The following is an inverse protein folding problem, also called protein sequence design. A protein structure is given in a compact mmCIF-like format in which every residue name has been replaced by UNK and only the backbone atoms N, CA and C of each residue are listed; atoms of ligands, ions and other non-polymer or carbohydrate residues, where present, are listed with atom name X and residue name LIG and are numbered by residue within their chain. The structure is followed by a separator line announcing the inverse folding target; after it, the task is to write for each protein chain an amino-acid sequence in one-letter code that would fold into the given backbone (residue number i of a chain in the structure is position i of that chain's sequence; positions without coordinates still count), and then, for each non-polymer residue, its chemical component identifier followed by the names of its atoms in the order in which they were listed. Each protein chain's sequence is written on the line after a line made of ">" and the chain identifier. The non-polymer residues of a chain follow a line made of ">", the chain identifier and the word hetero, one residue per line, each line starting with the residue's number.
data_IF_564047801315
#
_entry.id   IF_564047801315
#
_cell.length_a   1.000
_cell.length_b   1.000
_cell.length_c   1.000
_cell.angle_alpha   90.00
_cell.angle_beta   90.00
_cell.angle_gamma   90.00
#
_symmetry.space_group_name_H-M   'P 1'
#
loop_
_entity.id
_entity.type
_entity.pdbx_description
1 polymer ?
#
# COMPACT_ATOMS: atom_id res chain seq x y z
N UNK A 1 -20.69 -7.91 26.14
CA UNK A 1 -20.18 -6.44 25.40
C UNK A 1 -19.55 -6.39 26.99
N UNK A 2 -18.42 -6.04 27.11
CA UNK A 2 -17.94 -6.03 28.60
C UNK A 2 -16.67 -4.73 28.26
N UNK A 3 -16.60 -3.82 29.12
CA UNK A 3 -15.51 -2.51 29.08
C UNK A 3 -14.05 -3.57 30.05
N UNK A 4 -13.66 -3.89 29.35
CA UNK A 4 -12.30 -3.59 30.27
C UNK A 4 -11.47 -2.37 30.84
N UNK A 5 -11.46 -1.80 31.96
CA UNK A 5 -10.51 -0.64 32.25
C UNK A 5 -9.36 -0.87 32.93
N UNK A 6 -7.96 -0.25 32.16
CA UNK A 6 -6.90 -0.38 33.12
C UNK A 6 -6.74 -1.82 33.56
N UNK A 7 -7.36 -2.80 32.98
CA UNK A 7 -6.56 -4.30 33.45
C UNK A 7 -5.03 -4.54 33.07
N UNK A 8 -5.14 -5.04 34.01
CA UNK A 8 -3.57 -5.62 34.39
C UNK A 8 -3.00 -6.91 34.41
N UNK A 9 -2.47 -7.41 33.45
CA UNK A 9 -1.70 -8.96 32.98
C UNK A 9 -0.21 -9.22 32.66
N UNK A 10 0.45 -9.75 33.52
CA UNK A 10 1.74 -10.45 33.05
C UNK A 10 2.56 -11.57 33.00
N UNK A 11 2.83 -12.48 31.89
CA UNK A 11 2.88 -13.85 31.68
C UNK A 11 1.49 -14.42 31.74
N UNK A 12 0.22 -14.24 31.56
CA UNK A 12 -1.07 -14.85 31.71
C UNK A 12 -0.95 -15.73 29.90
N UNK A 13 -1.71 -16.76 30.42
CA UNK A 13 -2.53 -17.38 29.20
C UNK A 13 -3.86 -17.60 29.19
N UNK A 14 -4.58 -17.13 28.26
CA UNK A 14 -5.60 -16.94 28.42
C UNK A 14 -6.32 -18.15 27.00
N UNK A 15 -7.16 -18.82 26.81
CA UNK A 15 -7.38 -20.07 26.12
C UNK A 15 -8.72 -21.02 25.99
N UNK A 16 -9.15 -20.12 24.29
CA UNK A 16 -10.55 -20.25 24.05
C UNK A 16 -11.60 -19.89 24.57
N UNK A 17 -11.04 -17.90 24.83
CA UNK A 17 -11.95 -17.23 25.51
C UNK A 17 -12.52 -16.50 24.53
N UNK A 18 -13.96 -15.83 24.62
CA UNK A 18 -14.54 -15.09 23.75
C UNK A 18 -14.81 -13.68 24.42
N UNK A 19 -13.76 -12.72 23.95
CA UNK A 19 -13.97 -11.66 23.89
C UNK A 19 -15.00 -10.60 23.14
N UNK A 20 -15.76 -11.22 22.05
CA UNK A 20 -16.52 -10.56 21.65
C UNK A 20 -17.26 -9.22 21.86
N UNK A 21 -17.01 -8.35 21.05
CA UNK A 21 -17.03 -7.13 21.22
C UNK A 21 -16.88 -6.16 22.32
N UNK A 22 -15.69 -6.66 22.94
CA UNK A 22 -15.08 -5.79 23.84
C UNK A 22 -14.37 -4.79 23.68
N UNK A 23 -13.99 -3.25 24.74
CA UNK A 23 -13.32 -2.84 24.73
C UNK A 23 -12.20 -2.52 25.76
N UNK A 24 -10.87 -2.79 25.36
CA UNK A 24 -9.83 -2.78 26.51
C UNK A 24 -9.08 -1.19 26.05
N UNK A 25 -9.41 -0.77 27.24
CA UNK A 25 -9.32 0.70 27.66
C UNK A 25 -7.78 0.90 28.60
N UNK A 26 -7.19 1.22 28.39
CA UNK A 26 -5.50 1.68 29.18
C UNK A 26 -5.46 0.16 29.73
N UNK A 27 -5.70 -0.49 29.10
CA UNK A 27 -5.18 -2.35 29.44
C UNK A 27 -3.73 -2.30 29.22
N UNK A 28 -3.18 -3.55 29.92
CA UNK A 28 -1.55 -3.74 29.86
C UNK A 28 -1.90 -4.96 30.49
N UNK A 29 -1.09 -5.72 29.33
CA UNK A 29 -1.19 -7.15 29.06
C UNK A 29 0.02 -7.53 28.33
N UNK A 30 0.65 -7.64 29.00
CA UNK A 30 2.26 -7.89 28.70
C UNK A 30 2.34 -9.00 28.50
N UNK A 31 3.88 -9.42 27.79
CA UNK A 31 4.02 -11.20 28.01
C UNK A 31 3.23 -11.94 27.83
N UNK A 32 2.25 -11.94 27.35
CA UNK A 32 0.82 -12.69 27.69
C UNK A 32 0.69 -13.38 26.44
N UNK A 33 0.28 -14.88 26.28
CA UNK A 33 -0.51 -15.53 25.29
C UNK A 33 -1.74 -15.87 24.96
N UNK A 34 -2.54 -15.31 23.74
CA UNK A 34 -3.83 -15.16 23.89
C UNK A 34 -3.87 -16.52 23.04
N UNK A 35 -4.69 -17.84 22.89
CA UNK A 35 -4.86 -18.85 22.71
C UNK A 35 -5.82 -19.38 22.62
N UNK A 36 -6.60 -19.29 20.67
CA UNK A 36 -7.95 -19.96 20.35
C UNK A 36 -8.58 -18.80 21.04
N UNK A 37 -8.45 -17.84 21.46
CA UNK A 37 -9.38 -16.05 21.66
C UNK A 37 -9.96 -15.60 20.45
N UNK A 38 -11.38 -15.12 20.71
CA UNK A 38 -12.12 -14.46 19.99
C UNK A 38 -11.83 -12.79 19.94
N UNK A 39 -11.22 -12.07 19.66
CA UNK A 39 -11.60 -10.77 19.55
C UNK A 39 -12.62 -9.88 18.38
N UNK A 40 -13.33 -10.81 17.77
CA UNK A 40 -14.24 -9.81 16.96
C UNK A 40 -14.96 -8.63 17.28
N UNK A 41 -15.07 -7.90 16.68
CA UNK A 41 -15.25 -6.58 17.07
C UNK A 41 -14.69 -5.91 18.18
N UNK A 42 -13.59 -6.40 18.71
CA UNK A 42 -13.32 -5.77 20.02
C UNK A 42 -12.28 -4.20 19.32
N UNK A 43 -12.25 -3.30 20.46
CA UNK A 43 -11.97 -2.35 20.58
C UNK A 43 -10.30 -1.71 21.58
N UNK A 44 -9.56 -1.78 20.72
CA UNK A 44 -8.61 -1.62 21.88
C UNK A 44 -8.07 0.09 21.63
N UNK A 45 -8.06 0.42 22.96
CA UNK A 45 -7.55 2.22 23.12
C UNK A 45 -6.42 2.23 24.02
N UNK A 46 -5.37 2.98 23.80
CA UNK A 46 -4.45 3.38 24.34
C UNK A 46 -3.53 1.94 25.45
N UNK A 47 -3.62 0.75 24.73
CA UNK A 47 -3.46 -0.35 25.47
C UNK A 47 -2.04 -1.26 24.96
N UNK A 48 -1.37 -1.64 26.14
CA UNK A 48 -0.34 -2.16 26.02
C UNK A 48 -0.72 -3.91 25.85
N UNK A 49 -0.22 -4.59 24.34
CA UNK A 49 0.17 -6.21 24.65
C UNK A 49 1.52 -5.90 23.69
N UNK A 50 2.55 -5.27 24.54
CA UNK A 50 4.45 -5.73 23.93
C UNK A 50 4.46 -7.38 24.56
N UNK A 51 5.26 -7.38 23.35
CA UNK A 51 5.80 -8.96 23.59
C UNK A 51 4.59 -10.34 24.02
N UNK A 52 3.18 -9.90 23.32
CA UNK A 52 1.67 -10.48 23.54
C UNK A 52 1.95 -11.54 22.37
N UNK A 53 1.99 -12.32 22.67
CA UNK A 53 1.42 -13.66 21.54
C UNK A 53 0.44 -13.81 21.07
N UNK A 54 -0.11 -13.91 20.29
CA UNK A 54 -1.54 -14.34 19.47
C UNK A 54 -1.33 -15.59 18.79
N UNK A 55 -2.24 -16.96 19.09
CA UNK A 55 -2.24 -17.68 18.24
C UNK A 55 -3.22 -18.47 18.41
N UNK A 56 -4.00 -17.92 16.38
CA UNK A 56 -5.38 -18.59 16.19
C UNK A 56 -6.64 -17.35 16.42
N UNK A 57 -6.06 -16.39 17.11
CA UNK A 57 -6.90 -15.70 16.84
C UNK A 57 -7.80 -15.26 16.53
N UNK A 58 -8.99 -14.69 16.60
CA UNK A 58 -10.04 -13.99 15.36
C UNK A 58 -9.90 -12.30 15.74
N UNK A 59 -9.52 -11.61 15.13
CA UNK A 59 -9.26 -10.27 15.01
C UNK A 59 -10.34 -9.54 13.65
N UNK A 60 -11.40 -10.28 13.75
CA UNK A 60 -12.65 -9.98 12.76
C UNK A 60 -12.92 -8.76 13.07
N UNK A 61 -13.47 -7.61 11.84
CA UNK A 61 -13.52 -6.36 12.56
C UNK A 61 -13.28 -5.35 13.85
N UNK A 62 -12.02 -5.94 14.72
CA UNK A 62 -11.47 -5.23 15.52
C UNK A 62 -10.64 -4.14 15.39
N UNK A 63 -10.80 -3.11 16.37
CA UNK A 63 -10.19 -1.61 16.05
C UNK A 63 -8.77 -1.44 17.13
N UNK A 64 -7.97 -0.63 16.38
CA UNK A 64 -6.80 -0.11 16.95
C UNK A 64 -6.52 1.12 17.36
N UNK A 65 -6.74 1.88 18.12
CA UNK A 65 -6.27 3.30 18.75
C UNK A 65 -5.30 3.68 19.19
N UNK A 66 -4.13 3.91 19.35
CA UNK A 66 -2.72 4.75 20.51
C UNK A 66 -2.41 3.06 21.40
N UNK A 67 -2.45 1.89 20.23
CA UNK A 67 -2.40 0.93 21.31
C UNK A 67 -0.95 0.00 20.92
N UNK A 68 -0.32 -0.59 21.61
CA UNK A 68 1.15 -1.25 21.81
C UNK A 68 0.86 -2.43 21.46
N UNK A 69 1.00 -3.36 20.01
CA UNK A 69 0.87 -4.44 19.36
C UNK A 69 2.38 -4.91 18.49
N UNK A 70 2.68 -5.57 18.87
CA UNK A 70 4.00 -6.27 17.94
C UNK A 70 3.10 -6.73 16.23
N UNK A 71 4.28 -6.21 15.39
CA UNK A 71 4.40 -6.11 13.83
C UNK A 71 4.15 -7.59 13.53
N UNK A 72 4.17 -8.53 14.08
CA UNK A 72 3.87 -10.23 14.35
C UNK A 72 2.72 -10.58 13.91
N UNK A 73 1.33 -10.21 14.48
CA UNK A 73 0.04 -9.95 14.08
C UNK A 73 -0.59 -9.58 12.94
N UNK A 74 0.19 -8.99 12.50
CA UNK A 74 -0.19 -8.62 10.81
C UNK A 74 0.13 -9.97 9.49
N UNK A 75 0.99 -10.75 10.27
CA UNK A 75 1.11 -11.92 9.46
C UNK A 75 0.30 -13.35 10.57
N UNK A 76 0.89 -13.22 11.49
CA UNK A 76 -0.35 -14.41 12.03
C UNK A 76 -1.53 -14.22 12.45
N UNK A 77 -2.53 -13.09 12.53
CA UNK A 77 -3.87 -13.01 13.00
C UNK A 77 -4.34 -12.57 11.92
N UNK A 78 -4.11 -12.39 10.75
CA UNK A 78 -4.93 -11.45 9.65
C UNK A 78 -5.60 -12.58 9.27
N UNK A 79 -7.13 -11.97 8.84
CA UNK A 79 -8.29 -12.76 8.30
C UNK A 79 -7.99 -13.04 6.70
N UNK A 80 -8.80 -13.98 6.65
CA UNK A 80 -8.59 -15.08 5.47
C UNK A 80 -9.22 -13.84 4.06
N UNK A 81 -10.01 -13.57 4.29
CA UNK A 81 -11.12 -13.17 3.54
C UNK A 81 -10.20 -11.50 3.53
N UNK A 82 -10.31 -11.17 2.13
CA UNK A 82 -9.31 -10.59 1.40
C UNK A 82 -9.70 -9.10 1.77
N UNK A 83 -11.04 -8.23 1.87
CA UNK A 83 -11.91 -7.59 2.90
C UNK A 83 -11.66 -7.24 3.96
N UNK A 84 -11.25 -8.09 4.73
CA UNK A 84 -11.09 -8.18 6.24
C UNK A 84 -9.73 -8.13 6.36
N UNK A 85 -8.84 -8.56 5.70
CA UNK A 85 -7.81 -8.49 6.08
C UNK A 85 -7.21 -7.12 5.64
N UNK A 86 -7.86 -6.42 4.46
CA UNK A 86 -7.26 -5.06 4.80
C UNK A 86 -7.71 -4.02 5.38
N UNK A 87 -8.82 -4.50 5.64
CA UNK A 87 -9.81 -3.64 6.76
C UNK A 87 -8.88 -3.61 8.02
N UNK A 88 -8.30 -4.98 8.61
CA UNK A 88 -7.77 -5.27 9.96
C UNK A 88 -6.22 -4.24 9.58
N UNK A 89 -5.55 -5.19 8.48
CA UNK A 89 -4.02 -3.91 8.02
C UNK A 89 -4.10 -2.33 8.03
N UNK A 90 -5.14 -1.56 7.64
CA UNK A 90 -5.29 -0.37 7.57
C UNK A 90 -5.45 -0.37 9.61
N UNK A 91 -6.59 -0.69 9.83
CA UNK A 91 -6.49 -0.34 11.63
C UNK A 91 -5.74 -0.41 11.82
N UNK A 92 -4.61 -1.39 12.14
CA UNK A 92 -3.28 -1.72 12.44
C UNK A 92 -2.23 -0.47 11.75
N UNK A 93 -1.96 -0.35 10.97
CA UNK A 93 -1.49 0.75 10.32
C UNK A 93 -1.57 2.16 10.97
N UNK A 94 -3.09 2.63 10.44
CA UNK A 94 -3.24 3.87 11.95
C UNK A 94 -2.90 3.72 12.75
N UNK A 95 -3.16 2.69 13.82
CA UNK A 95 -2.47 2.55 15.26
C UNK A 95 -1.04 3.02 15.39
N UNK A 96 -0.17 2.00 14.63
CA UNK A 96 1.46 1.87 14.30
C UNK A 96 1.60 3.46 14.28
N UNK A 97 1.24 3.97 13.17
CA UNK A 97 1.55 5.51 12.99
C UNK A 97 1.13 6.51 14.19
N UNK A 98 -0.52 5.86 14.68
CA UNK A 98 -0.50 6.79 16.10
C UNK A 98 0.94 6.95 17.21
N UNK A 99 1.17 5.67 17.33
CA UNK A 99 2.87 5.35 18.28
C UNK A 99 3.96 5.72 17.72
N UNK A 100 4.38 5.98 16.61
CA UNK A 100 5.67 5.94 16.12
C UNK A 100 6.31 4.91 15.32
N UNK A 101 5.71 3.46 15.40
CA UNK A 101 6.26 2.79 15.09
C UNK A 101 6.36 2.89 13.63
N UNK A 102 7.31 3.40 12.59
CA UNK A 102 7.68 3.41 11.04
C UNK A 102 7.75 1.81 10.57
N UNK A 103 8.35 1.19 11.02
CA UNK A 103 8.56 -0.42 10.58
C UNK A 103 7.55 -1.00 10.63
N UNK A 104 6.50 -1.30 11.65
CA UNK A 104 5.54 -1.69 11.42
C UNK A 104 4.06 -1.12 10.36
N UNK A 105 4.55 -0.05 10.16
CA UNK A 105 3.61 0.70 9.29
C UNK A 105 3.24 0.45 8.05
N UNK A 106 5.28 0.36 7.30
CA UNK A 106 5.69 -0.08 6.41
C UNK A 106 5.28 -2.16 5.83
N UNK A 107 5.37 -2.31 7.05
CA UNK A 107 4.79 -4.20 7.01
C UNK A 107 3.26 -4.07 7.26
N UNK A 108 2.35 -2.72 7.99
CA UNK A 108 0.82 -3.18 7.41
C UNK A 108 0.88 -2.62 5.84
N UNK A 109 1.22 -1.51 5.74
CA UNK A 109 0.83 -1.25 4.24
C UNK A 109 1.25 -2.67 2.83
N UNK A 110 2.28 -2.92 3.45
CA UNK A 110 2.51 -4.11 2.46
C UNK A 110 1.44 -5.12 2.55
N UNK A 111 1.20 -5.57 3.66
CA UNK A 111 -0.25 -6.62 3.44
C UNK A 111 -1.91 -5.99 2.91
N UNK A 112 -1.99 -4.61 3.25
CA UNK A 112 -2.69 -3.74 2.95
C UNK A 112 -3.24 -3.86 1.55
N UNK A 113 -1.88 -3.26 0.95
CA UNK A 113 -1.53 -3.33 -0.58
C UNK A 113 -1.80 -4.46 -1.60
N UNK A 114 -1.08 -5.49 -1.06
CA UNK A 114 -0.97 -7.07 -1.32
C UNK A 114 -2.94 -7.79 -1.46
N UNK A 115 -3.32 -7.34 0.03
CA UNK A 115 -4.69 -7.95 0.31
C UNK A 115 -5.79 -7.18 -0.91
N UNK A 116 -5.28 -5.81 -1.09
CA UNK A 116 -6.26 -4.84 -2.25
C UNK A 116 -5.58 -5.70 -3.61
N UNK A 117 -4.65 -5.54 -3.84
CA UNK A 117 -4.74 -6.28 -4.85
C UNK A 117 -5.24 -7.56 -5.61
N UNK A 118 -5.40 -8.70 -4.35
CA UNK A 118 -6.18 -9.56 -4.84
C UNK A 118 -7.60 -9.58 -4.68
N UNK A 119 -8.03 -8.35 -4.30
CA UNK A 119 -9.59 -8.78 -3.82
C UNK A 119 -9.64 -7.78 -4.86
N UNK A 120 -9.68 -6.63 -5.87
CA UNK A 120 -10.00 -5.77 -7.15
C UNK A 120 -9.45 -6.75 -8.16
N UNK A 121 -8.91 -8.13 -8.15
CA UNK A 121 -8.51 -8.88 -9.27
C UNK A 121 -9.51 -9.55 -9.09
N UNK A 122 -9.96 -10.44 -7.76
CA UNK A 122 -11.15 -11.30 -7.24
C UNK A 122 -11.96 -10.55 -8.00
N UNK A 123 -12.55 -9.19 -7.69
CA UNK A 123 -13.73 -8.42 -7.51
C UNK A 123 -14.49 -8.32 -9.07
N UNK A 124 -13.32 -8.27 -10.33
CA UNK A 124 -13.73 -8.30 -11.34
C UNK A 124 -13.74 -9.78 -12.19
N UNK A 125 -13.06 -10.46 -11.79
CA UNK A 125 -12.30 -11.73 -12.36
C UNK A 125 -13.12 -13.01 -11.62
N UNK A 126 -12.92 -13.05 -10.68
CA UNK A 126 -13.36 -13.69 -9.85
C UNK A 126 -15.16 -15.00 -10.05
N UNK A 127 -14.94 -16.24 -10.27
CA UNK A 127 -16.02 -16.90 -10.23
C UNK A 127 -16.92 -17.39 -8.37
N UNK A 128 -16.27 -16.33 -7.24
CA UNK A 128 -16.90 -16.90 -6.42
C UNK A 128 -18.08 -16.22 -5.97
N UNK A 129 -19.24 -16.88 -4.84
CA UNK A 129 -20.45 -16.40 -4.99
C UNK A 129 -20.23 -14.82 -4.27
N UNK A 130 -19.75 -14.27 -3.23
CA UNK A 130 -19.60 -13.19 -2.59
C UNK A 130 -19.28 -12.23 -3.61
N UNK A 131 -18.51 -12.64 -4.73
CA UNK A 131 -18.01 -11.09 -5.80
C UNK A 131 -19.22 -10.83 -6.47
N UNK A 132 -19.71 -11.85 -7.09
CA UNK A 132 -20.78 -12.49 -8.02
C UNK A 132 -21.80 -11.59 -7.76
N UNK A 133 -22.38 -11.54 -6.04
CA UNK A 133 -23.56 -11.27 -5.61
C UNK A 133 -23.31 -9.55 -4.72
N UNK A 134 -22.04 -9.14 -4.52
CA UNK A 134 -21.63 -8.07 -4.37
C UNK A 134 -21.64 -6.92 -5.45
N UNK A 135 -21.43 -7.52 -6.73
CA UNK A 135 -21.02 -7.00 -7.71
C UNK A 135 -21.80 -7.54 -8.69
N UNK A 136 -23.21 -7.57 -8.99
CA UNK A 136 -24.11 -7.94 -9.83
C UNK A 136 -23.73 -6.81 -10.93
N UNK A 137 -24.10 -7.53 -12.41
CA UNK A 137 -24.26 -6.65 -13.38
C UNK A 137 -23.06 -6.56 -14.18
N UNK A 138 -23.19 -6.31 -15.44
CA UNK A 138 -21.98 -5.85 -16.51
C UNK A 138 -21.31 -4.18 -15.65
N UNK A 139 -21.92 -3.42 -15.51
CA UNK A 139 -21.39 -2.20 -15.02
C UNK A 139 -20.90 -2.06 -13.88
N UNK A 140 -21.19 -2.61 -12.84
CA UNK A 140 -20.07 -2.69 -11.71
C UNK A 140 -19.04 -3.63 -11.75
N UNK A 141 -18.86 -4.82 -13.06
CA UNK A 141 -18.20 -5.59 -13.42
C UNK A 141 -17.52 -4.70 -14.41
N UNK A 142 -17.57 -4.28 -15.24
CA UNK A 142 -16.32 -3.04 -15.64
C UNK A 142 -15.70 -1.49 -15.13
N UNK A 143 -16.53 -1.28 -13.97
CA UNK A 143 -16.45 -0.68 -12.86
C UNK A 143 -15.09 -1.16 -11.75
N UNK A 144 -15.33 -2.28 -11.59
CA UNK A 144 -13.91 -3.26 -10.93
C UNK A 144 -12.61 -3.40 -12.03
N UNK A 145 -13.27 -3.76 -12.89
CA UNK A 145 -12.09 -3.69 -13.88
C UNK A 145 -11.07 -2.36 -14.17
N UNK A 146 -11.71 -1.44 -14.27
CA UNK A 146 -10.93 -0.07 -14.15
C UNK A 146 -10.46 0.08 -12.96
N UNK A 147 -10.74 -0.12 -11.59
CA UNK A 147 -10.00 0.39 -10.33
C UNK A 147 -8.71 -0.67 -10.45
N UNK A 148 -9.03 -2.00 -10.43
CA UNK A 148 -8.20 -2.92 -10.48
C UNK A 148 -6.64 -2.82 -11.98
N UNK A 149 -7.58 -1.85 -12.89
CA UNK A 149 -6.65 -1.27 -13.93
C UNK A 149 -5.88 -0.35 -13.45
N UNK A 150 -6.40 0.59 -12.56
CA UNK A 150 -6.04 2.01 -12.31
C UNK A 150 -5.16 1.34 -10.93
N UNK A 151 -5.27 0.37 -9.99
CA UNK A 151 -4.08 0.31 -9.22
C UNK A 151 -3.12 -0.51 -9.58
N UNK A 152 -2.73 -1.17 -10.54
CA UNK A 152 -2.07 -1.80 -10.99
C UNK A 152 -1.24 -0.85 -11.73
N UNK A 153 -1.61 0.14 -12.87
CA UNK A 153 -1.03 1.51 -13.55
C UNK A 153 0.09 2.07 -12.12
N UNK A 154 -0.74 2.55 -11.24
CA UNK A 154 -0.15 3.03 -10.20
C UNK A 154 0.85 2.32 -8.97
N UNK A 155 0.45 1.20 -9.30
CA UNK A 155 1.72 0.46 -8.70
C UNK A 155 2.78 0.02 -9.63
N UNK A 156 2.56 -0.52 -10.78
CA UNK A 156 3.69 -0.03 -11.91
C UNK A 156 4.68 1.19 -12.12
N UNK A 157 3.62 2.42 -11.80
CA UNK A 157 4.42 3.92 -12.23
C UNK A 157 5.09 4.12 -10.88
N UNK A 158 4.88 3.65 -9.46
CA UNK A 158 5.69 4.45 -8.81
C UNK A 158 5.24 3.96 -7.21
N UNK A 159 4.45 1.87 -7.34
CA UNK A 159 4.13 1.51 -5.93
C UNK A 159 3.29 1.72 -5.61
N UNK A 160 2.39 2.42 -5.50
CA UNK A 160 0.97 2.83 -5.18
C UNK A 160 1.46 3.91 -4.42
N UNK A 161 2.32 4.76 -4.64
CA UNK A 161 3.14 5.14 -3.57
C UNK A 161 4.00 5.37 -2.66
N UNK A 162 4.40 4.28 -2.54
CA UNK A 162 5.23 3.28 -1.51
C UNK A 162 7.31 3.23 -1.64
N UNK A 163 6.81 3.14 -3.65
CA UNK A 163 8.33 2.61 -3.92
C UNK A 163 8.93 3.63 -4.79
N UNK A 164 10.25 4.33 -4.12
CA UNK A 164 10.63 5.73 -4.76
C UNK A 164 11.99 4.82 -6.17
N UNK A 165 11.82 3.14 -5.73
CA UNK A 165 12.85 2.48 -6.91
C UNK A 165 11.78 2.15 -8.11
N UNK A 166 10.49 1.72 -8.12
CA UNK A 166 9.20 1.62 -8.99
C UNK A 166 9.41 2.91 -9.75
N UNK A 167 9.29 4.48 -9.00
CA UNK A 167 9.70 5.49 -9.40
C UNK A 167 10.76 5.91 -10.66
N UNK A 168 11.60 5.27 -10.04
CA UNK A 168 13.26 5.82 -10.46
C UNK A 168 13.16 5.13 -11.78
N UNK A 169 12.36 4.03 -11.75
CA UNK A 169 12.51 2.75 -12.72
C UNK A 169 11.45 3.67 -13.98
N UNK A 170 10.67 4.12 -13.80
CA UNK A 170 9.40 4.71 -14.41
C UNK A 170 10.13 6.36 -15.28
N UNK A 171 10.72 6.40 -14.63
CA UNK A 171 11.55 7.99 -14.96
C UNK A 171 12.40 7.33 -16.17
N UNK A 172 13.79 6.73 -16.03
CA UNK A 172 14.57 5.62 -17.12
C UNK A 172 13.84 5.43 -17.82
N UNK A 173 12.56 4.17 -18.08
CA UNK A 173 11.43 4.22 -19.08
C UNK A 173 10.99 5.60 -19.93
N UNK A 174 10.60 6.62 -19.15
CA UNK A 174 10.33 7.71 -20.08
C UNK A 174 11.50 8.12 -20.71
N UNK A 175 12.82 8.38 -20.23
CA UNK A 175 14.05 8.78 -20.76
C UNK A 175 14.60 8.00 -21.91
N UNK A 176 14.15 6.64 -22.01
CA UNK A 176 14.22 5.71 -23.19
C UNK A 176 13.51 5.83 -23.97
N UNK A 177 12.25 6.64 -23.89
CA UNK A 177 10.84 6.53 -24.73
C UNK A 177 11.65 8.29 -25.39
N UNK A 178 11.66 8.85 -24.63
CA UNK A 178 12.36 10.40 -25.51
C UNK A 178 13.31 9.74 -26.21
N UNK A 179 14.33 8.74 -25.82
CA UNK A 179 15.86 8.67 -26.88
C UNK A 179 15.06 7.90 -27.91
N UNK A 180 14.42 7.27 -27.88
CA UNK A 180 14.12 6.30 -28.70
C UNK A 180 13.56 7.52 -30.02
N UNK A 181 12.45 8.08 -29.83
CA UNK A 181 11.41 9.25 -30.16
C UNK A 181 12.84 10.08 -30.57
N UNK A 182 13.61 10.80 -30.44
CA UNK A 182 14.82 11.31 -30.78
C UNK A 182 15.61 10.95 -31.96
N UNK A 183 15.67 9.25 -31.98
CA UNK A 183 16.67 8.99 -32.99
C UNK A 183 15.56 8.73 -33.88
N UNK A 184 14.36 8.11 -33.93
CA UNK A 184 13.73 8.41 -35.21
C UNK A 184 13.26 9.41 -35.63
N UNK A 185 13.39 10.24 -35.24
CA UNK A 185 12.96 12.04 -35.44
C UNK A 185 14.33 12.36 -36.13
N UNK A 186 15.42 12.64 -35.78
CA UNK A 186 16.62 12.83 -35.89
C UNK A 186 18.21 12.20 -36.76
N UNK A 187 17.78 10.40 -36.53
CA UNK A 187 19.15 9.81 -36.73
C UNK A 187 18.32 8.38 -37.86
N UNK A 188 19.44 7.75 -37.47
CA UNK A 188 19.06 6.46 -37.99
C UNK A 188 18.70 5.19 -37.07
N UNK A 189 17.16 4.83 -37.16
CA UNK A 189 16.96 3.40 -36.03
C UNK A 189 17.77 2.64 -35.78
N UNK A 190 18.46 2.29 -36.90
CA UNK A 190 19.70 1.15 -36.85
C UNK A 190 20.81 1.48 -36.43
N UNK A 191 21.26 2.57 -36.02
CA UNK A 191 22.52 2.40 -35.54
C UNK A 191 22.35 3.03 -33.62
N UNK A 192 23.11 2.12 -32.95
CA UNK A 192 23.13 2.12 -31.23
C UNK A 192 24.24 3.08 -31.12
N UNK A 193 24.81 3.72 -32.14
CA UNK A 193 25.97 5.06 -31.50
C UNK A 193 24.83 6.19 -31.40
N UNK A 194 23.92 6.20 -32.40
CA UNK A 194 22.94 7.70 -31.94
C UNK A 194 22.00 7.40 -31.04
N UNK A 195 21.56 6.25 -30.91
CA UNK A 195 20.42 5.74 -29.45
C UNK A 195 21.28 6.17 -28.63
N UNK A 196 22.72 6.08 -28.27
CA UNK A 196 23.60 6.62 -27.20
C UNK A 196 23.24 7.68 -26.97
N UNK A 197 23.54 8.56 -28.28
CA UNK A 197 23.65 10.21 -27.67
C UNK A 197 22.39 10.60 -27.68
N UNK A 198 21.27 10.31 -28.11
CA UNK A 198 20.18 11.08 -28.16
C UNK A 198 19.59 10.42 -26.35
N UNK A 199 19.92 9.44 -26.00
CA UNK A 199 19.69 9.09 -24.45
C UNK A 199 20.67 10.12 -23.95
N UNK A 200 21.96 10.68 -23.72
CA UNK A 200 22.45 11.25 -23.23
C UNK A 200 21.87 12.80 -23.30
N UNK A 201 20.84 12.84 -24.39
CA UNK A 201 20.41 14.09 -24.39
C UNK A 201 18.14 14.29 -23.60
N UNK A 202 18.30 13.16 -23.50
CA UNK A 202 16.67 12.83 -23.36
C UNK A 202 16.64 13.41 -21.68
N UNK A 203 17.53 13.32 -20.58
CA UNK A 203 17.75 14.06 -19.11
C UNK A 203 16.92 15.76 -19.72
N UNK A 204 18.24 16.23 -20.46
CA UNK A 204 17.84 17.61 -20.62
C UNK A 204 16.63 17.89 -21.05
N UNK A 205 16.32 17.02 -22.19
CA UNK A 205 15.00 17.15 -22.87
C UNK A 205 13.66 17.20 -21.91
N UNK A 206 13.86 16.32 -21.34
CA UNK A 206 12.79 15.60 -20.29
C UNK A 206 12.57 16.99 -19.17
N UNK A 207 13.74 17.75 -18.46
CA UNK A 207 13.89 18.88 -17.72
C UNK A 207 13.26 19.90 -18.56
N UNK A 208 12.98 20.14 -19.92
CA UNK A 208 13.10 21.35 -20.77
C UNK A 208 14.38 22.07 -20.63
N UNK A 209 15.38 21.57 -20.97
CA UNK A 209 16.74 22.43 -20.68
C UNK A 209 16.90 22.48 -22.16
N UNK A 210 16.61 21.53 -22.81
CA UNK A 210 17.20 21.35 -24.21
C UNK A 210 15.63 21.01 -25.07
N UNK A 211 15.03 21.76 -25.86
CA UNK A 211 14.21 21.72 -26.70
C UNK A 211 14.51 21.57 -28.47
N UNK A 212 14.73 20.54 -28.87
CA UNK A 212 14.60 20.42 -30.62
C UNK A 212 13.49 20.67 -31.25
N UNK A 213 14.15 21.02 -32.28
CA UNK A 213 13.51 22.24 -33.31
C UNK A 213 12.77 21.41 -34.27
N UNK A 214 12.78 19.88 -33.93
CA UNK A 214 12.28 18.84 -34.78
C UNK A 214 10.92 18.02 -33.83
N UNK A 215 11.07 18.43 -32.85
CA UNK A 215 9.98 18.10 -31.96
C UNK A 215 8.56 18.96 -32.50
N UNK A 216 7.48 18.31 -32.59
CA UNK A 216 6.47 19.22 -32.56
C UNK A 216 5.68 19.29 -31.06
N UNK A 217 5.11 20.05 -31.49
CA UNK A 217 4.47 21.04 -29.89
C UNK A 217 3.69 20.34 -28.74
N UNK A 218 3.04 19.35 -29.21
CA UNK A 218 1.96 18.11 -28.96
C UNK A 218 3.00 17.46 -28.31
N UNK A 219 4.30 16.94 -28.90
CA UNK A 219 5.36 15.47 -27.72
C UNK A 219 6.18 16.70 -26.90
N UNK A 220 6.21 17.93 -27.22
CA UNK A 220 7.10 18.98 -25.84
C UNK A 220 5.69 19.10 -25.02
N UNK A 221 5.23 19.49 -25.01
CA UNK A 221 3.62 19.32 -24.06
C UNK A 221 3.62 18.17 -23.47
N UNK A 222 3.68 17.18 -24.46
CA UNK A 222 3.35 15.93 -23.07
C UNK A 222 4.52 15.54 -22.57
N UNK A 223 5.74 16.08 -23.22
CA UNK A 223 6.77 15.40 -22.19
C UNK A 223 7.05 16.21 -20.80
N UNK A 224 6.74 17.59 -20.84
CA UNK A 224 6.36 19.00 -20.33
C UNK A 224 5.60 18.12 -18.98
N UNK A 225 4.40 17.91 -19.48
CA UNK A 225 3.42 17.05 -18.28
C UNK A 225 3.52 16.32 -17.90
N UNK A 226 4.36 15.49 -18.79
CA UNK A 226 4.98 13.92 -17.73
C UNK A 226 5.68 14.83 -16.82
N UNK A 227 7.07 15.58 -16.74
CA UNK A 227 7.64 16.55 -16.18
C UNK A 227 6.88 16.63 -14.78
N UNK A 228 5.87 17.73 -15.13
CA UNK A 228 5.10 17.84 -13.83
C UNK A 228 4.78 17.09 -13.05
N UNK A 229 4.19 16.06 -13.66
CA UNK A 229 3.09 14.47 -12.75
C UNK A 229 4.42 14.33 -11.90
N UNK A 230 5.56 13.92 -12.80
CA UNK A 230 7.05 13.57 -12.24
C UNK A 230 7.18 14.00 -10.82
N UNK A 231 7.52 15.15 -11.04
CA UNK A 231 7.91 15.85 -9.94
C UNK A 231 6.89 15.97 -8.49
N UNK A 232 5.39 16.44 -8.97
CA UNK A 232 4.57 16.07 -7.59
C UNK A 232 4.97 14.44 -6.90
N UNK A 233 5.16 13.45 -7.64
CA UNK A 233 5.10 12.49 -7.54
C UNK A 233 6.05 12.59 -6.50
N UNK A 234 7.34 12.91 -7.18
CA UNK A 234 8.57 12.40 -6.36
C UNK A 234 8.21 12.90 -4.93
N UNK A 235 7.81 14.30 -5.29
CA UNK A 235 7.70 15.07 -3.72
C UNK A 235 6.92 14.73 -2.95
N UNK A 236 5.54 13.83 -3.19
CA UNK A 236 4.82 12.90 -2.60
C UNK A 236 5.93 12.01 -1.67
N UNK A 237 6.61 11.21 -1.98
CA UNK A 237 7.55 10.25 -1.82
C UNK A 237 8.23 10.65 -0.84
N UNK A 238 9.09 11.66 -1.46
CA UNK A 238 10.03 12.41 -0.30
C UNK A 238 9.64 12.91 0.94
N UNK A 239 8.42 13.62 0.56
CA UNK A 239 8.06 14.04 2.05
C UNK A 239 7.08 12.50 3.08
N UNK A 240 6.50 11.96 2.47
CA UNK A 240 6.23 10.97 3.24
C UNK A 240 7.24 9.90 3.80
N UNK A 241 8.49 9.63 3.01
CA UNK A 241 10.05 9.34 3.52
C UNK A 241 10.77 10.08 4.55
N UNK A 242 10.52 11.49 4.54
CA UNK A 242 11.03 12.42 5.44
C UNK A 242 10.04 12.56 7.24
N UNK A 243 8.58 13.12 6.94
CA UNK A 243 7.61 12.50 7.42
C UNK A 243 8.08 11.20 8.70
N UNK A 244 8.51 10.09 8.08
CA UNK A 244 8.90 9.25 8.87
C UNK A 244 9.67 8.90 10.16
N UNK A 245 10.65 10.37 10.05
CA UNK A 245 11.77 10.61 10.77
C UNK A 245 11.58 11.14 11.73
#
# INVERSE_FOLDING_TARGET
>A
YKIFLRLNAKKKKFTKISFEHCIFDNCYLNNCVFDSCDFTGCKFKSSSFHQTAFRGCDFRFATFEGSQFDDDILISEAPREENLRMQFARSLRMNYQQIGDAKAVNKAISVELEATSIYLYKSWKSGETFYKEKYNGVLNGSAQFMKWLEFYVLNFIWGNGESIVKFLRTILVTLIMISIYDTNTNGNPLNIGFLLSSFQKSPAIFLGILSPDNFPVEVLSLITGTKLVSLALLTTLLVKRFSRR
#
